data_IF_485803591338
#
_entry.id   IF_485803591338
#
_cell.length_a   1.000
_cell.length_b   1.000
_cell.length_c   1.000
_cell.angle_alpha   90.00
_cell.angle_beta   90.00
_cell.angle_gamma   90.00
#
_symmetry.space_group_name_H-M   'P 1'
#
loop_
_entity.id
_entity.type
_entity.pdbx_description
1 polymer ?
#
# COMPACT_ATOMS: atom_id res chain seq x y z
N UNK A 1 -12.01 17.27 27.60
CA UNK A 1 -10.78 16.87 26.52
C UNK A 1 -11.89 17.22 25.51
N UNK A 2 -11.42 18.18 24.90
CA UNK A 2 -11.68 18.56 23.73
C UNK A 2 -11.18 17.42 22.57
N UNK A 3 -12.54 16.46 21.93
CA UNK A 3 -11.88 15.89 20.96
C UNK A 3 -12.46 17.00 19.68
N UNK A 4 -11.04 17.98 19.46
CA UNK A 4 -11.35 18.83 18.03
C UNK A 4 -11.00 17.68 17.10
N UNK A 5 -12.31 17.82 16.30
CA UNK A 5 -12.83 16.86 14.87
C UNK A 5 -12.37 17.75 13.87
N UNK A 6 -11.38 16.96 13.16
CA UNK A 6 -10.21 17.05 12.48
C UNK A 6 -11.30 17.49 11.29
N UNK A 7 -10.99 18.82 11.00
CA UNK A 7 -11.28 20.34 9.83
C UNK A 7 -10.31 19.20 8.95
N UNK A 8 -10.92 18.46 7.79
CA UNK A 8 -9.86 17.67 7.11
C UNK A 8 -9.00 18.49 6.61
N UNK A 9 -7.73 18.33 6.68
CA UNK A 9 -7.08 19.03 6.30
C UNK A 9 -6.79 19.39 4.52
N UNK A 10 -6.81 20.41 4.14
CA UNK A 10 -7.51 21.08 2.47
C UNK A 10 -6.46 21.09 1.76
N UNK A 11 -5.49 20.63 2.12
CA UNK A 11 -3.95 20.61 1.20
C UNK A 11 -4.35 19.92 -0.11
N UNK A 12 -4.39 19.90 -1.25
CA UNK A 12 -3.72 19.39 -2.32
C UNK A 12 -3.04 17.86 -1.88
N UNK A 13 -3.41 17.08 -2.98
CA UNK A 13 -2.50 15.81 -2.32
C UNK A 13 -1.42 16.15 -3.02
N UNK A 14 -0.52 16.90 -4.14
CA UNK A 14 0.98 17.36 -4.14
C UNK A 14 1.38 18.11 -2.63
N UNK A 15 0.78 18.69 -2.47
CA UNK A 15 0.79 19.88 -1.15
C UNK A 15 1.26 18.52 0.22
N UNK A 16 0.04 17.42 0.29
CA UNK A 16 0.45 16.61 1.23
C UNK A 16 1.90 15.70 1.00
N UNK A 17 1.71 15.06 -0.23
CA UNK A 17 3.10 14.28 0.04
C UNK A 17 4.30 14.73 0.06
N UNK A 18 4.43 16.25 -0.28
CA UNK A 18 5.52 17.33 -0.30
C UNK A 18 5.87 16.81 1.33
N UNK A 19 4.91 17.46 2.46
CA UNK A 19 4.81 17.19 3.80
C UNK A 19 5.04 15.85 4.18
N UNK A 20 4.48 14.60 3.55
CA UNK A 20 4.99 13.29 4.00
C UNK A 20 6.76 12.99 3.58
N UNK A 21 7.16 13.72 2.40
CA UNK A 21 8.33 14.10 2.53
C UNK A 21 9.70 14.98 3.48
N UNK A 22 8.31 15.63 4.26
CA UNK A 22 9.71 16.08 5.19
C UNK A 22 9.23 15.60 6.61
N UNK A 23 8.32 14.09 6.68
CA UNK A 23 8.47 13.73 8.04
C UNK A 23 6.74 13.59 8.45
N UNK A 24 5.45 14.64 7.84
CA UNK A 24 4.58 14.73 8.48
C UNK A 24 3.87 13.34 8.33
N UNK A 25 3.42 12.70 9.78
CA UNK A 25 2.86 11.55 9.24
C UNK A 25 1.24 12.00 9.01
N UNK A 26 0.88 13.31 9.84
CA UNK A 26 -0.80 13.67 9.56
C UNK A 26 -1.11 13.90 8.44
N UNK A 27 -0.49 14.55 7.18
CA UNK A 27 -0.44 14.74 5.95
C UNK A 27 -0.26 13.05 5.31
N UNK A 28 0.61 11.97 5.96
CA UNK A 28 0.12 10.30 5.25
C UNK A 28 -0.98 10.09 5.65
N UNK A 29 -1.54 10.21 6.85
CA UNK A 29 -3.02 10.15 7.76
C UNK A 29 -4.25 10.13 6.66
N UNK A 30 -3.95 11.73 5.87
CA UNK A 30 -5.14 12.42 5.41
C UNK A 30 -4.69 11.64 3.61
N UNK A 31 -3.40 11.50 3.21
CA UNK A 31 -3.63 10.64 2.30
C UNK A 31 -4.32 9.42 1.82
N UNK A 32 -4.04 8.80 3.67
CA UNK A 32 -4.48 7.44 3.67
C UNK A 32 -6.53 7.41 3.59
N UNK A 33 -6.86 8.25 4.18
CA UNK A 33 -8.61 8.30 4.42
C UNK A 33 -8.60 8.84 2.89
N UNK A 34 -8.05 9.78 1.98
CA UNK A 34 -8.51 9.55 0.93
C UNK A 34 -8.54 8.51 -0.39
N UNK A 35 -7.31 8.38 0.08
CA UNK A 35 -7.23 7.25 -1.18
C UNK A 35 -7.25 5.61 -1.01
N UNK A 36 -7.48 5.58 0.22
CA UNK A 36 -7.50 3.73 0.33
C UNK A 36 -9.03 3.30 0.05
N UNK A 37 -10.11 4.34 -0.05
CA UNK A 37 -10.86 3.37 -0.04
C UNK A 37 -11.76 3.37 -1.79
N UNK A 38 -10.51 3.88 -2.55
CA UNK A 38 -11.17 3.68 -3.63
C UNK A 38 -9.69 2.68 -4.51
N UNK A 39 -8.61 2.72 -3.84
CA UNK A 39 -7.63 1.47 -3.80
C UNK A 39 -8.26 0.48 -3.45
N UNK A 40 -9.27 -0.30 -2.46
CA UNK A 40 -9.28 -1.46 -2.09
C UNK A 40 -10.33 -1.44 -2.86
N UNK A 41 -11.33 -0.15 -3.50
CA UNK A 41 -11.96 -1.01 -4.56
C UNK A 41 -11.63 -1.17 -5.98
N UNK A 42 -10.67 -0.52 -6.63
CA UNK A 42 -10.14 -0.73 -7.48
C UNK A 42 -8.90 -2.21 -7.05
N UNK A 43 -8.45 -2.76 -6.51
CA UNK A 43 -7.63 -4.04 -5.94
C UNK A 43 -8.90 -4.93 -6.09
N UNK A 44 -10.09 -4.98 -4.95
CA UNK A 44 -10.81 -6.10 -5.80
C UNK A 44 -11.37 -6.80 -6.86
N UNK A 45 -11.18 -5.50 -7.67
CA UNK A 45 -11.92 -5.79 -8.79
C UNK A 45 -10.52 -7.04 -9.55
N UNK A 46 -9.87 -7.43 -8.79
CA UNK A 46 -8.42 -8.20 -9.38
C UNK A 46 -7.98 -9.25 -8.26
N UNK A 47 -8.77 -9.42 -7.41
CA UNK A 47 -7.98 -10.14 -5.74
C UNK A 47 -9.64 -10.34 -5.18
N UNK A 48 -9.70 -11.11 -4.70
CA UNK A 48 -11.24 -11.91 -3.87
C UNK A 48 -10.79 -11.69 -2.53
N UNK A 49 -9.57 -11.81 -1.95
CA UNK A 49 -8.95 -12.18 -1.08
C UNK A 49 -8.67 -10.71 -0.18
N UNK A 50 -9.26 -10.69 1.04
CA UNK A 50 -9.65 -9.44 1.54
C UNK A 50 -8.52 -9.29 2.31
N UNK A 51 -7.66 -9.99 3.02
CA UNK A 51 -6.18 -10.30 3.59
C UNK A 51 -5.48 -9.76 2.68
N UNK A 52 -4.97 -10.30 1.51
CA UNK A 52 -4.10 -9.68 0.55
C UNK A 52 -4.36 -8.32 -0.21
N UNK A 53 -5.44 -8.00 0.27
CA UNK A 53 -6.11 -6.74 0.00
C UNK A 53 -5.60 -5.64 1.14
N UNK A 54 -5.85 -5.94 1.96
CA UNK A 54 -5.28 -5.24 3.13
C UNK A 54 -3.83 -5.27 3.18
N UNK A 55 -3.34 -6.09 3.14
CA UNK A 55 -1.97 -6.31 3.12
C UNK A 55 -1.08 -5.20 2.01
N UNK A 56 -1.49 -5.45 0.70
CA UNK A 56 -1.27 -4.48 -0.22
C UNK A 56 -1.39 -2.92 -0.42
N UNK A 57 -2.33 -2.56 0.59
CA UNK A 57 -2.78 -1.22 1.03
C UNK A 57 -1.90 -0.92 2.05
N UNK A 58 -1.36 -1.67 3.23
CA UNK A 58 -0.92 -0.99 4.21
C UNK A 58 0.84 -1.12 3.30
N UNK A 59 1.25 -1.90 2.80
CA UNK A 59 2.36 -1.97 1.73
C UNK A 59 2.80 -0.75 1.06
N UNK A 60 1.15 0.06 0.58
CA UNK A 60 1.26 1.29 -0.75
C UNK A 60 1.69 2.40 -0.04
N UNK A 61 1.15 2.31 1.70
CA UNK A 61 1.36 3.68 2.25
C UNK A 61 2.89 3.98 2.99
N UNK A 62 3.27 2.38 2.98
CA UNK A 62 4.47 2.81 3.52
C UNK A 62 5.78 3.03 2.39
N UNK A 63 5.18 2.50 1.36
CA UNK A 63 5.86 2.85 0.26
C UNK A 63 5.76 4.43 -0.33
N UNK A 64 4.82 5.28 -0.12
CA UNK A 64 4.44 6.69 -0.51
C UNK A 64 5.08 7.24 0.73
N UNK A 65 5.24 6.83 1.89
CA UNK A 65 6.50 7.41 3.08
C UNK A 65 7.39 7.42 2.60
N UNK A 66 8.47 5.90 2.68
CA UNK A 66 9.62 5.81 2.13
C UNK A 66 10.11 6.70 0.97
N UNK A 67 8.84 6.73 -0.21
CA UNK A 67 9.49 7.34 -1.92
C UNK A 67 8.78 8.78 -1.68
N UNK A 68 7.83 9.57 -1.00
CA UNK A 68 7.56 10.81 -1.34
C UNK A 68 8.58 11.55 -1.87
N UNK A 69 10.10 11.35 -0.90
CA UNK A 69 11.04 12.46 -1.07
C UNK A 69 11.41 12.57 -2.70
N UNK A 70 11.58 11.49 -3.29
CA UNK A 70 11.71 10.98 -4.23
C UNK A 70 10.50 11.24 -5.78
N UNK A 71 9.64 11.70 -5.44
CA UNK A 71 8.21 11.67 -6.52
C UNK A 71 8.81 13.23 -6.91
N UNK A 72 9.10 13.19 -7.83
CA UNK A 72 8.66 14.32 -9.13
C UNK A 72 7.30 14.81 -8.60
N UNK A 73 7.19 16.48 -8.53
CA UNK A 73 5.26 16.44 -8.33
C UNK A 73 5.09 16.12 -10.18
N UNK A 74 5.40 16.05 -11.32
CA UNK A 74 5.00 16.18 -12.31
C UNK A 74 3.86 15.20 -13.11
N UNK A 75 3.06 14.24 -11.99
CA UNK A 75 1.91 13.05 -11.99
C UNK A 75 1.12 13.62 -10.83
N UNK A 76 -0.13 12.67 -11.92
CA UNK A 76 -1.27 12.26 -10.52
C UNK A 76 -0.93 11.57 -9.15
N UNK A 77 -1.09 12.47 -8.74
CA UNK A 77 -0.72 11.68 -7.28
C UNK A 77 -1.69 10.17 -6.88
N UNK A 78 -2.90 10.18 -6.93
CA UNK A 78 -3.76 8.89 -7.37
C UNK A 78 -3.42 8.21 -8.34
N UNK A 79 -2.63 8.23 -9.96
CA UNK A 79 -2.03 7.54 -10.69
C UNK A 79 -0.99 6.75 -9.65
N UNK A 80 -0.16 7.86 -9.11
CA UNK A 80 1.30 7.18 -8.69
C UNK A 80 0.97 6.26 -7.35
N UNK A 81 0.09 6.18 -6.45
CA UNK A 81 -0.33 5.10 -5.70
C UNK A 81 -1.33 4.08 -6.12
N UNK A 82 -1.98 4.63 -7.31
CA UNK A 82 -2.03 3.42 -8.40
C UNK A 82 -1.02 2.02 -8.41
N UNK A 83 -0.14 2.89 -9.03
CA UNK A 83 0.96 2.35 -9.34
C UNK A 83 1.79 1.35 -8.62
N UNK A 84 2.07 2.16 -6.91
CA UNK A 84 2.08 1.28 -5.88
C UNK A 84 1.08 0.28 -6.00
N UNK A 85 0.21 0.48 -5.37
CA UNK A 85 -0.54 -0.50 -4.80
C UNK A 85 -1.23 -1.78 -5.74
N UNK A 86 -1.03 -1.87 -7.31
CA UNK A 86 -1.40 -2.45 -7.84
C UNK A 86 0.20 -3.61 -8.27
N UNK A 87 1.44 -3.14 -7.72
CA UNK A 87 2.77 -3.76 -7.69
C UNK A 87 3.33 -4.83 -6.19
N UNK A 88 2.36 -4.00 -5.10
CA UNK A 88 2.08 -4.70 -4.05
C UNK A 88 1.23 -5.55 -4.03
N UNK A 89 -0.17 -5.68 -4.38
CA UNK A 89 -0.92 -6.72 -5.14
C UNK A 89 -0.16 -7.79 -5.68
N UNK A 90 0.40 -7.43 -6.22
CA UNK A 90 1.27 -8.64 -7.39
C UNK A 90 2.26 -9.25 -6.62
N UNK A 91 2.77 -8.45 -5.62
CA UNK A 91 3.96 -9.03 -4.88
C UNK A 91 3.43 -10.23 -3.77
N UNK A 92 2.27 -9.55 -3.26
CA UNK A 92 1.57 -10.29 -2.26
C UNK A 92 1.20 -11.54 -2.97
N UNK A 93 0.60 -11.50 -4.35
CA UNK A 93 -0.18 -12.85 -4.56
C UNK A 93 0.51 -13.51 -5.31
N UNK A 94 2.19 -13.41 -5.47
CA UNK A 94 3.48 -13.99 -5.87
C UNK A 94 4.06 -14.75 -4.87
N UNK A 95 3.61 -14.24 -3.84
CA UNK A 95 4.25 -14.64 -2.16
C UNK A 95 3.38 -15.81 -1.87
N UNK A 96 1.80 -15.43 -1.73
CA UNK A 96 0.86 -16.50 -1.55
C UNK A 96 1.00 -17.82 -2.27
N UNK A 97 1.15 -17.97 -3.74
CA UNK A 97 1.10 -19.14 -4.45
C UNK A 97 2.41 -19.67 -4.60
N UNK A 98 3.61 -18.79 -3.76
CA UNK A 98 4.83 -19.86 -3.63
C UNK A 98 4.63 -20.51 -2.35
N UNK A 99 3.95 -20.42 -1.29
CA UNK A 99 3.64 -21.06 -0.23
C UNK A 99 2.48 -22.34 -0.26
N UNK A 100 1.42 -22.10 -1.30
CA UNK A 100 0.70 -22.78 -1.79
C UNK A 100 1.40 -23.79 -2.46
N UNK A 101 2.46 -23.90 -3.17
CA UNK A 101 3.34 -24.69 -3.99
C UNK A 101 4.34 -25.56 -2.16
N UNK A 102 3.69 -26.64 -2.07
CA UNK A 102 3.67 -27.91 -0.99
C UNK A 102 5.56 -27.95 -1.68
N UNK A 103 6.56 -27.75 -0.77
CA UNK A 103 7.80 -27.81 -1.43
C UNK A 103 8.22 -29.80 -1.55
N UNK A 104 8.77 -29.90 -2.80
CA UNK A 104 8.98 -31.49 -2.61
C UNK A 104 9.43 -32.41 -1.39
N UNK A 105 8.46 -33.18 -1.46
CA UNK A 105 8.18 -34.65 0.34
C UNK A 105 10.25 -34.68 0.27
N UNK A 106 11.09 -34.13 0.62
CA UNK A 106 12.57 -34.74 0.84
C UNK A 106 11.92 -36.01 1.21
N UNK A 107 12.42 -36.56 0.30
CA UNK A 107 12.52 -38.35 0.94
C UNK A 107 13.63 -38.49 1.23
N UNK A 108 13.13 -38.77 2.57
CA UNK A 108 14.41 -39.00 3.75
C UNK A 108 14.95 -40.30 3.32
N UNK A 109 16.50 -40.33 2.74
CA UNK A 109 17.52 -41.06 2.31
C UNK A 109 17.38 -42.09 3.02
N UNK A 110 16.79 -43.60 2.82
CA UNK A 110 16.90 -44.89 3.88
C UNK A 110 18.41 -45.11 3.78
N UNK A 111 19.27 -44.89 4.73
CA UNK A 111 20.78 -45.33 5.08
C UNK A 111 20.31 -46.37 5.48
N UNK A 112 20.87 -47.34 4.29
CA UNK A 112 21.63 -48.57 4.96
C UNK A 112 22.63 -48.90 6.22
#
# INVERSE_FOLDING_TARGET
MSVSGSSGDQRDDVALVAAVAGGDAAALRVLYDRHAPWLVARLRARCWDDALIADAVQDTFLAVWRGAARWRADGDVGAWIWGIGVRQLVTHLRRAGRQARPAPFRERAAAP
#
